data_IF_791428210164
#
_entry.id   IF_791428210164
#
_cell.length_a   1.000
_cell.length_b   1.000
_cell.length_c   1.000
_cell.angle_alpha   90.00
_cell.angle_beta   90.00
_cell.angle_gamma   90.00
#
_symmetry.space_group_name_H-M   'P 1'
#
loop_
_entity.id
_entity.type
_entity.pdbx_description
1 polymer ?
#
# COMPACT_ATOMS: atom_id res chain seq x y z
N UNK A 1 -9.05 -17.31 -10.83
CA UNK A 1 -7.76 -17.04 -11.29
C UNK A 1 -7.31 -18.76 -11.00
N UNK A 2 -5.84 -19.59 -11.50
CA UNK A 2 -5.24 -20.58 -11.41
C UNK A 2 -5.43 -20.61 -9.75
N UNK A 3 -5.67 -21.94 -9.07
CA UNK A 3 -5.17 -22.00 -7.50
C UNK A 3 -4.05 -22.33 -6.95
N UNK A 4 -3.05 -22.61 -7.99
CA UNK A 4 -1.53 -22.74 -7.68
C UNK A 4 -0.95 -21.51 -7.24
N UNK A 5 -1.49 -20.47 -7.49
CA UNK A 5 -0.76 -18.98 -7.12
C UNK A 5 -1.52 -18.07 -5.73
N UNK A 6 -0.45 -17.60 -5.31
CA UNK A 6 -0.88 -16.46 -4.23
C UNK A 6 -1.27 -15.38 -4.73
N UNK A 7 -2.27 -14.51 -4.63
CA UNK A 7 -2.43 -12.96 -5.45
C UNK A 7 -2.53 -12.29 -4.76
N UNK A 8 -2.49 -10.74 -4.79
CA UNK A 8 -2.35 -9.38 -4.33
C UNK A 8 -3.07 -8.94 -4.93
N UNK A 9 -4.15 -7.75 -4.15
CA UNK A 9 -4.99 -6.44 -4.97
C UNK A 9 -4.43 -5.45 -4.39
N UNK A 10 -3.76 -4.64 -4.95
CA UNK A 10 -3.60 -3.12 -4.77
C UNK A 10 -4.70 -2.21 -5.12
N UNK A 11 -5.32 -1.63 -3.99
CA UNK A 11 -6.18 -0.71 -4.71
C UNK A 11 -5.31 0.88 -4.27
N UNK A 12 -5.92 1.77 -5.26
CA UNK A 12 -5.46 2.97 -4.99
C UNK A 12 -6.30 4.51 -5.03
N UNK A 13 -7.88 3.67 -5.06
CA UNK A 13 -8.77 5.13 -5.01
C UNK A 13 -9.28 5.11 -3.38
N UNK A 14 -8.88 6.20 -2.97
CA UNK A 14 -9.58 6.76 -1.56
C UNK A 14 -10.57 6.11 -0.89
N UNK A 15 -11.72 5.88 -1.26
CA UNK A 15 -13.08 5.40 -0.76
C UNK A 15 -12.59 3.64 -0.25
N UNK A 16 -11.45 3.26 -0.50
CA UNK A 16 -11.11 1.51 0.05
C UNK A 16 -9.88 2.23 1.17
N UNK A 17 -9.95 3.38 1.48
CA UNK A 17 -9.32 3.39 2.98
C UNK A 17 -10.03 4.73 3.71
N UNK A 18 -11.28 4.77 3.38
CA UNK A 18 -12.21 5.25 4.29
C UNK A 18 -13.01 5.20 5.07
N UNK A 19 -12.95 3.77 5.33
CA UNK A 19 -13.65 2.62 6.59
C UNK A 19 -14.73 2.41 6.46
N UNK A 20 -15.30 2.99 4.99
CA UNK A 20 -16.93 2.69 4.60
C UNK A 20 -16.98 1.56 4.58
N UNK A 21 -18.36 1.18 4.04
CA UNK A 21 -19.04 0.19 2.79
C UNK A 21 -17.91 -0.22 1.86
N UNK A 22 -17.33 0.36 1.33
CA UNK A 22 -16.63 -0.20 0.57
C UNK A 22 -15.50 -0.75 0.51
N UNK A 23 -14.56 -0.09 1.37
CA UNK A 23 -13.68 -0.77 2.05
C UNK A 23 -13.87 -1.94 2.88
N UNK A 24 -15.17 -1.90 3.41
CA UNK A 24 -15.24 -3.08 3.98
C UNK A 24 -15.96 -4.32 3.62
N UNK A 25 -16.91 -4.05 1.82
CA UNK A 25 -16.91 -5.38 1.00
C UNK A 25 -16.09 -5.29 0.06
N UNK A 26 -15.13 -5.08 0.06
CA UNK A 26 -13.60 -5.01 -0.55
C UNK A 26 -13.22 -6.30 -0.10
N UNK A 27 -12.95 -5.69 1.57
CA UNK A 27 -11.98 -6.74 2.12
C UNK A 27 -12.71 -8.06 2.79
N UNK A 28 -13.78 -8.06 2.99
CA UNK A 28 -15.04 -9.40 2.64
C UNK A 28 -14.28 -10.38 1.56
N UNK A 29 -15.13 -9.42 0.49
CA UNK A 29 -15.08 -10.51 -0.86
C UNK A 29 -13.37 -10.86 -1.01
N UNK A 30 -11.87 -9.92 -0.91
CA UNK A 30 -10.98 -10.94 -1.16
C UNK A 30 -10.80 -12.00 0.02
N UNK A 31 -11.15 -11.59 1.24
CA UNK A 31 -11.01 -13.04 2.01
C UNK A 31 -11.67 -14.33 1.71
N UNK A 32 -12.76 -13.89 1.77
CA UNK A 32 -13.44 -15.15 1.12
C UNK A 32 -12.95 -15.86 -0.06
N UNK A 33 -11.89 -15.14 -0.79
CA UNK A 33 -11.22 -15.86 -1.91
C UNK A 33 -9.94 -16.25 -1.86
N UNK A 34 -9.45 -15.72 -0.30
CA UNK A 34 -8.00 -16.15 0.11
C UNK A 34 -7.17 -15.16 -0.76
N UNK A 35 -7.15 -14.20 -1.14
CA UNK A 35 -6.94 -13.20 -1.54
C UNK A 35 -6.03 -12.38 -1.26
N UNK A 36 -5.01 -11.49 -1.04
CA UNK A 36 -4.40 -10.90 -0.39
C UNK A 36 -4.81 -9.46 -0.90
N UNK A 37 -5.02 -8.61 0.22
CA UNK A 37 -5.07 -7.23 0.09
C UNK A 37 -3.55 -6.65 0.37
N UNK A 38 -2.92 -6.07 -1.16
CA UNK A 38 -1.90 -4.92 -0.99
C UNK A 38 -1.85 -3.85 0.37
N UNK A 39 -0.54 -4.33 1.13
CA UNK A 39 -1.11 -2.92 2.13
C UNK A 39 -0.11 -1.65 1.56
N UNK A 40 -0.81 -0.48 1.11
CA UNK A 40 0.17 0.38 0.33
C UNK A 40 0.77 1.04 1.56
N UNK A 41 1.92 1.54 1.48
CA UNK A 41 2.73 2.20 2.38
C UNK A 41 3.61 3.43 1.53
N UNK A 42 2.90 4.86 1.41
CA UNK A 42 3.47 5.59 0.88
C UNK A 42 4.22 7.11 1.37
N UNK A 43 3.90 6.48 2.91
CA UNK A 43 4.72 7.82 3.69
C UNK A 43 6.46 8.39 3.43
N UNK A 44 7.11 7.09 3.14
CA UNK A 44 8.15 7.70 2.89
C UNK A 44 8.67 8.53 1.80
N UNK A 45 8.13 8.71 0.80
CA UNK A 45 8.13 9.68 -0.60
C UNK A 45 7.34 10.47 -0.45
N UNK A 46 6.39 10.60 0.37
CA UNK A 46 5.78 11.97 0.54
C UNK A 46 6.78 12.97 1.91
N UNK A 47 6.87 12.38 2.74
CA UNK A 47 8.27 12.39 3.75
C UNK A 47 9.35 13.07 2.98
N UNK A 48 9.55 12.59 1.68
CA UNK A 48 11.20 12.92 1.46
C UNK A 48 11.17 14.50 1.36
N UNK A 49 11.98 15.12 1.71
CA UNK A 49 12.60 16.22 1.51
C UNK A 49 13.09 16.99 0.41
N UNK A 50 13.42 16.08 -0.08
CA UNK A 50 14.35 16.08 -1.66
C UNK A 50 12.94 17.15 -2.81
N UNK A 51 13.75 17.86 -3.26
CA UNK A 51 13.09 18.58 -4.62
C UNK A 51 13.69 18.20 -6.40
N UNK A 52 14.55 17.11 -6.36
CA UNK A 52 14.50 16.59 -7.37
C UNK A 52 13.41 16.57 -8.28
N UNK A 53 13.48 17.04 -9.87
CA UNK A 53 12.63 16.13 -10.14
C UNK A 53 11.74 15.20 -10.61
N UNK A 54 12.77 14.21 -10.73
CA UNK A 54 12.64 12.93 -10.15
C UNK A 54 11.50 12.98 -8.65
N UNK A 55 11.60 12.94 -7.78
CA UNK A 55 11.30 13.19 -6.10
C UNK A 55 10.19 13.61 -6.53
N UNK A 56 9.79 14.93 -7.08
CA UNK A 56 8.88 15.80 -7.00
C UNK A 56 7.68 15.16 -8.24
N UNK A 57 8.36 13.97 -9.12
CA UNK A 57 7.09 13.78 -10.10
C UNK A 57 6.75 12.43 -9.32
N UNK A 58 7.71 11.43 -8.62
CA UNK A 58 7.24 9.88 -8.10
C UNK A 58 5.96 10.69 -6.76
N UNK A 59 6.15 11.79 -5.99
CA UNK A 59 5.40 12.25 -5.09
C UNK A 59 3.54 12.70 -5.94
N UNK A 60 3.93 13.00 -6.77
CA UNK A 60 2.73 13.64 -7.77
C UNK A 60 2.29 12.33 -8.31
N UNK A 61 2.67 12.02 -8.66
CA UNK A 61 2.34 10.38 -8.99
C UNK A 61 1.28 9.22 -8.10
N UNK A 62 2.35 9.23 -6.98
CA UNK A 62 1.90 8.16 -5.62
C UNK A 62 0.54 8.54 -5.18
N UNK A 63 -0.41 7.81 -5.00
CA UNK A 63 -1.74 8.29 -3.77
C UNK A 63 -1.14 8.61 -2.46
N UNK A 64 -1.69 9.55 -1.89
CA UNK A 64 -1.85 10.11 -0.72
C UNK A 64 -2.85 9.08 0.08
N UNK A 65 -2.84 7.93 0.42
CA UNK A 65 -3.69 7.45 1.49
C UNK A 65 -3.42 7.02 3.00
N UNK A 66 -4.28 6.52 3.51
CA UNK A 66 -3.99 6.20 5.20
C UNK A 66 -3.48 4.80 4.59
N UNK A 67 -2.31 4.33 5.72
CA UNK A 67 -1.57 3.33 5.80
C UNK A 67 -2.79 2.46 6.44
N UNK A 68 -3.05 1.15 5.97
CA UNK A 68 -3.87 0.16 6.96
C UNK A 68 -3.32 -1.05 6.85
N UNK A 69 -3.08 -1.17 7.89
CA UNK A 69 -2.53 -2.76 8.15
C UNK A 69 -3.40 -3.67 8.19
N UNK A 70 -3.68 -4.26 7.25
CA UNK A 70 -4.96 -5.58 7.00
C UNK A 70 -5.07 -6.97 6.49
N UNK A 71 -5.25 -7.88 7.28
CA UNK A 71 -4.89 -9.07 6.51
C UNK A 71 -5.92 -9.75 6.26
N UNK A 72 -6.36 -9.81 4.99
CA UNK A 72 -7.09 -10.71 4.25
C UNK A 72 -7.08 -12.12 3.49
N UNK A 73 -5.51 -12.26 3.69
CA UNK A 73 -5.55 -14.13 3.28
C UNK A 73 -4.03 -14.28 3.94
N UNK A 74 -3.41 -15.54 3.76
CA UNK A 74 -2.17 -16.31 4.80
C UNK A 74 -0.48 -15.86 4.29
N UNK A 75 -0.55 -14.94 3.02
CA UNK A 75 0.80 -14.73 2.67
C UNK A 75 0.21 -12.50 2.13
N UNK A 76 0.76 -12.19 3.50
CA UNK A 76 0.33 -10.63 3.31
C UNK A 76 1.80 -9.94 3.01
N UNK A 77 1.19 -8.97 1.88
CA UNK A 77 1.94 -8.38 1.07
C UNK A 77 2.28 -6.57 1.59
N UNK A 78 3.06 -6.57 1.58
CA UNK A 78 3.36 -4.53 1.42
C UNK A 78 4.26 -4.19 0.38
N UNK A 79 3.51 -3.29 0.00
CA UNK A 79 4.18 -2.26 -0.91
C UNK A 79 4.44 -0.77 -0.77
N UNK A 80 5.71 -1.30 0.15
CA UNK A 80 6.32 0.14 0.46
C UNK A 80 7.17 1.12 -0.67
N UNK A 81 7.25 1.86 -0.71
CA UNK A 81 7.39 3.04 -1.66
C UNK A 81 8.08 4.05 -1.16
N UNK A 82 9.31 3.94 -0.93
CA UNK A 82 10.71 4.88 -0.29
C UNK A 82 10.67 5.91 -0.89
N UNK A 83 11.95 6.97 -0.59
CA UNK A 83 11.91 7.89 -1.16
C UNK A 83 13.56 8.13 -1.93
N UNK A 84 13.77 9.09 -2.06
CA UNK A 84 15.36 8.71 -2.83
C UNK A 84 16.29 8.90 -2.44
N UNK A 85 15.99 8.43 -0.98
CA UNK A 85 17.14 8.61 0.05
C UNK A 85 16.80 7.02 0.94
N UNK A 86 17.60 5.91 0.96
CA UNK A 86 17.56 4.80 1.43
C UNK A 86 17.50 5.15 2.80
N UNK A 87 17.65 6.08 3.60
CA UNK A 87 17.98 6.32 5.45
C UNK A 87 16.72 6.39 5.22
N UNK A 88 16.50 7.50 5.09
CA UNK A 88 14.84 8.13 5.32
C UNK A 88 13.84 7.47 4.98
N UNK A 89 13.95 6.37 4.44
CA UNK A 89 13.18 5.14 4.19
C UNK A 89 13.51 4.36 5.24
N UNK A 90 14.41 4.06 5.84
CA UNK A 90 14.49 2.75 6.70
C UNK A 90 13.64 2.68 8.20
N UNK A 91 14.15 4.33 8.30
CA UNK A 91 13.05 4.48 9.69
C UNK A 91 11.90 4.58 9.78
N UNK A 92 11.09 4.79 8.52
CA UNK A 92 9.44 4.44 8.14
C UNK A 92 9.80 2.90 7.59
N UNK A 93 10.18 2.12 7.45
CA UNK A 93 9.84 0.51 7.10
C UNK A 93 10.17 0.07 8.22
N UNK A 94 10.64 0.63 9.31
CA UNK A 94 11.32 -0.30 10.63
C UNK A 94 9.59 -0.97 11.25
N UNK A 95 8.72 -0.36 10.68
CA UNK A 95 7.72 -0.25 11.57
C UNK A 95 6.96 -1.55 10.98
N UNK A 96 7.35 -2.46 10.12
CA UNK A 96 7.08 -3.49 9.30
C UNK A 96 7.97 -4.60 9.21
#
# INVERSE_FOLDING_TARGET
LPDTFNYGVEVRHPEFFARGEAERALNRGLADRGINRVILDSRAVHASPSRTAAALDAKAKKPKVPVHAVRTADAPMIRFIGSDDVNDSSALFSDW
#
